data_IF_263852733846
#
_entry.id   IF_263852733846
#
_cell.length_a   1.000
_cell.length_b   1.000
_cell.length_c   1.000
_cell.angle_alpha   90.00
_cell.angle_beta   90.00
_cell.angle_gamma   90.00
#
_symmetry.space_group_name_H-M   'P 1'
#
loop_
_entity.id
_entity.type
_entity.pdbx_description
1 polymer ?
#
# COMPACT_ATOMS: atom_id res chain seq x y z
N UNK A 1 -9.78 15.10 45.93
CA UNK A 1 -10.82 15.04 45.58
C UNK A 1 -10.01 14.21 44.17
N UNK A 2 -10.69 12.85 43.97
CA UNK A 2 -9.88 12.16 43.02
C UNK A 2 -10.38 12.03 41.60
N UNK A 3 -9.73 12.62 40.68
CA UNK A 3 -10.04 12.66 39.41
C UNK A 3 -10.05 11.20 38.52
N UNK A 4 -11.66 10.67 38.44
CA UNK A 4 -11.84 9.97 37.41
C UNK A 4 -11.58 10.02 35.94
N UNK A 5 -9.75 9.23 35.58
CA UNK A 5 -9.70 9.44 34.46
C UNK A 5 -10.28 8.14 33.80
N UNK A 6 -11.63 8.54 32.80
CA UNK A 6 -12.61 7.53 32.21
C UNK A 6 -11.42 7.12 31.15
N UNK A 7 -11.07 5.36 30.63
CA UNK A 7 -10.37 5.12 29.77
C UNK A 7 -11.43 5.41 28.03
N UNK A 8 -10.20 5.71 27.57
CA UNK A 8 -11.12 5.79 25.51
C UNK A 8 -11.81 4.48 25.26
N UNK A 9 -13.20 5.07 24.92
CA UNK A 9 -13.71 3.98 24.31
C UNK A 9 -12.64 3.65 23.56
N UNK A 10 -13.20 2.40 22.69
CA UNK A 10 -12.86 1.28 21.28
C UNK A 10 -12.90 2.12 20.56
N UNK A 11 -11.94 2.43 19.54
CA UNK A 11 -11.75 3.29 18.37
C UNK A 11 -12.97 1.85 17.14
N UNK A 12 -13.95 2.24 16.88
CA UNK A 12 -14.86 1.31 15.88
C UNK A 12 -14.08 0.71 14.50
N UNK A 13 -13.34 -0.64 14.89
CA UNK A 13 -12.59 -1.24 13.88
C UNK A 13 -13.24 -1.68 12.98
N UNK A 14 -13.40 -0.82 12.21
CA UNK A 14 -14.26 -1.25 10.81
C UNK A 14 -13.51 -2.34 10.21
N UNK A 15 -14.10 -3.86 10.24
CA UNK A 15 -13.57 -4.80 9.38
C UNK A 15 -13.12 -4.80 7.98
N UNK A 16 -12.07 -4.28 7.34
CA UNK A 16 -11.47 -4.01 5.94
C UNK A 16 -12.00 -5.42 5.43
N UNK A 17 -12.76 -4.87 4.77
CA UNK A 17 -13.12 -6.59 3.61
C UNK A 17 -12.08 -6.21 2.41
N UNK A 18 -11.06 -7.43 1.96
CA UNK A 18 -10.80 -7.37 0.53
C UNK A 18 -11.78 -7.50 -0.61
N UNK A 19 -11.94 -6.63 -1.42
CA UNK A 19 -12.36 -6.97 -2.35
C UNK A 19 -11.73 -7.12 -3.89
N UNK A 20 -12.32 -8.20 -4.15
CA UNK A 20 -11.60 -8.71 -5.35
C UNK A 20 -11.44 -8.09 -6.78
N UNK A 21 -12.53 -7.20 -6.69
CA UNK A 21 -13.08 -6.09 -7.65
C UNK A 21 -11.31 -5.03 -7.86
N UNK A 22 -11.02 -4.93 -6.56
CA UNK A 22 -10.00 -3.98 -6.71
C UNK A 22 -9.08 -4.18 -6.97
N UNK A 23 -9.00 -5.77 -6.37
CA UNK A 23 -7.46 -6.51 -6.54
C UNK A 23 -7.13 -6.50 -7.79
N UNK A 24 -8.30 -6.73 -8.79
CA UNK A 24 -8.23 -7.11 -10.17
C UNK A 24 -8.09 -5.82 -10.97
N UNK A 25 -8.38 -4.99 -10.41
CA UNK A 25 -7.83 -3.55 -10.98
C UNK A 25 -6.21 -2.90 -10.79
N UNK A 26 -6.01 -3.21 -9.75
CA UNK A 26 -4.59 -3.31 -8.94
C UNK A 26 -3.98 -3.24 -10.36
N UNK A 27 -4.50 -4.86 -10.23
CA UNK A 27 -3.35 -6.08 -11.09
C UNK A 27 -3.37 -5.50 -12.30
N UNK A 28 -4.63 -5.91 -13.15
CA UNK A 28 -4.34 -4.92 -14.33
C UNK A 28 -3.82 -3.48 -14.42
N UNK A 29 -3.78 -2.67 -13.72
CA UNK A 29 -2.72 -1.30 -13.65
C UNK A 29 -1.45 -1.83 -14.00
N UNK A 30 -0.99 -2.52 -12.98
CA UNK A 30 0.43 -3.13 -12.80
C UNK A 30 0.89 -3.69 -14.38
N UNK A 31 -0.02 -4.48 -14.54
CA UNK A 31 0.20 -4.96 -15.83
C UNK A 31 0.66 -4.20 -17.08
N UNK A 32 -0.12 -3.10 -17.02
CA UNK A 32 -0.50 -1.99 -18.06
C UNK A 32 1.08 -1.28 -18.07
N UNK A 33 1.60 -1.06 -16.95
CA UNK A 33 2.81 -0.42 -16.67
C UNK A 33 3.91 -1.37 -16.76
N UNK A 34 3.84 -2.48 -17.40
CA UNK A 34 4.35 -3.56 -17.18
C UNK A 34 5.46 -4.21 -16.04
N UNK A 35 4.69 -3.83 -14.67
CA UNK A 35 4.99 -4.91 -13.82
C UNK A 35 4.73 -6.62 -13.75
N UNK A 36 5.58 -6.55 -13.00
CA UNK A 36 5.36 -8.33 -13.21
C UNK A 36 5.14 -8.47 -11.21
N UNK A 37 4.24 -9.60 -11.17
CA UNK A 37 4.09 -9.73 -9.62
C UNK A 37 4.71 -10.83 -9.48
N UNK A 38 5.36 -10.94 -8.36
CA UNK A 38 6.55 -11.69 -7.69
C UNK A 38 5.49 -12.82 -6.17
N UNK A 39 4.66 -11.85 -5.71
CA UNK A 39 4.27 -12.22 -4.73
C UNK A 39 2.73 -11.29 -4.32
N UNK A 40 2.09 -12.33 -3.91
CA UNK A 40 0.42 -11.15 -3.55
C UNK A 40 0.21 -12.46 -2.05
N UNK A 41 0.24 -11.28 -0.81
CA UNK A 41 -0.10 -12.21 0.38
C UNK A 41 -1.88 -11.51 0.57
N UNK A 42 -2.34 -12.23 1.74
CA UNK A 42 -3.49 -11.64 2.33
C UNK A 42 -3.42 -11.84 3.62
N UNK A 43 -3.38 -10.55 4.42
CA UNK A 43 -3.32 -10.40 5.90
C UNK A 43 -4.37 -9.28 6.47
N UNK A 44 -5.31 -10.43 7.05
CA UNK A 44 -6.25 -9.47 8.18
C UNK A 44 -7.37 -8.94 7.14
N UNK A 45 -7.40 -8.90 5.88
CA UNK A 45 -8.31 -9.22 4.95
C UNK A 45 -7.65 -7.59 4.17
N UNK A 46 -6.72 -7.45 4.14
CA UNK A 46 -5.42 -6.29 3.17
C UNK A 46 -5.06 -7.64 2.06
N UNK A 47 -4.80 -7.15 1.04
CA UNK A 47 -3.98 -7.01 -0.18
C UNK A 47 -2.68 -6.83 0.22
N UNK A 48 -1.56 -7.47 -0.26
CA UNK A 48 -0.08 -6.86 -0.15
C UNK A 48 0.20 -7.53 -1.32
N UNK A 49 0.86 -6.52 -2.26
CA UNK A 49 1.31 -6.97 -3.52
C UNK A 49 2.87 -6.86 -4.05
N UNK A 50 3.64 -7.26 -3.95
CA UNK A 50 4.91 -7.40 -4.38
C UNK A 50 5.20 -7.80 -5.50
N UNK A 51 5.57 -6.58 -6.63
CA UNK A 51 6.29 -6.65 -7.59
C UNK A 51 7.77 -6.44 -7.57
N UNK A 52 7.85 -7.68 -8.64
CA UNK A 52 9.20 -7.78 -9.19
C UNK A 52 9.64 -6.50 -9.83
N UNK A 53 11.07 -6.02 -9.78
CA UNK A 53 12.09 -4.83 -9.78
C UNK A 53 11.52 -4.35 -11.22
N UNK A 54 11.36 -3.70 -11.59
CA UNK A 54 11.25 -2.77 -13.04
C UNK A 54 12.84 -2.96 -13.19
N UNK A 55 12.85 -3.38 -14.40
CA UNK A 55 14.37 -3.45 -14.96
C UNK A 55 14.21 -1.73 -15.20
N UNK A 56 15.10 -0.70 -14.93
CA UNK A 56 14.82 0.48 -14.94
C UNK A 56 15.37 0.92 -16.60
N UNK A 57 14.25 1.12 -17.22
CA UNK A 57 14.48 1.79 -18.39
C UNK A 57 14.84 2.67 -18.84
N UNK A 58 16.15 2.92 -18.86
CA UNK A 58 17.71 4.15 -18.43
C UNK A 58 17.41 5.25 -17.10
N UNK A 59 18.80 5.53 -16.99
CA UNK A 59 18.73 6.09 -15.74
C UNK A 59 17.99 7.35 -15.79
N UNK A 60 17.48 8.14 -15.47
CA UNK A 60 16.85 9.59 -15.48
C UNK A 60 18.03 10.48 -15.10
N UNK A 61 18.76 11.55 -15.97
CA UNK A 61 19.68 12.27 -15.70
C UNK A 61 19.83 13.06 -14.47
N UNK A 62 20.22 12.71 -13.56
CA UNK A 62 20.20 13.90 -12.10
C UNK A 62 19.25 14.23 -11.87
N UNK A 63 19.12 13.74 -10.58
CA UNK A 63 18.03 14.65 -9.73
C UNK A 63 18.63 15.55 -9.02
N UNK A 64 19.50 16.62 -9.36
CA UNK A 64 20.40 17.05 -8.35
C UNK A 64 19.28 18.63 -8.00
N UNK A 65 18.11 18.50 -7.44
CA UNK A 65 16.74 19.30 -7.29
C UNK A 65 16.41 18.92 -5.06
N UNK A 66 16.82 18.30 -5.11
CA UNK A 66 16.47 17.73 -3.80
C UNK A 66 17.41 18.16 -2.77
N UNK A 67 17.50 19.22 -2.99
CA UNK A 67 18.49 20.28 -1.40
C UNK A 67 17.60 21.50 -1.39
N UNK A 68 16.64 21.50 -1.33
CA UNK A 68 15.46 22.66 -0.81
C UNK A 68 13.98 22.25 -0.28
N UNK A 69 14.15 21.71 0.27
CA UNK A 69 13.16 21.42 1.12
C UNK A 69 12.88 21.18 2.53
#
# INVERSE_FOLDING_TARGET
MIAHNSPPLPEKQTRLRSSEAALRKALRAAREEGLSVERLCITGGQYEIHFAGIEPKSPAPNDEGLKEW
#
